data_IF_500277633497
#
_entry.id   IF_500277633497
#
_cell.length_a   1.000
_cell.length_b   1.000
_cell.length_c   1.000
_cell.angle_alpha   90.00
_cell.angle_beta   90.00
_cell.angle_gamma   90.00
#
_symmetry.space_group_name_H-M   'P 1'
#
loop_
_entity.id
_entity.type
_entity.pdbx_description
1 polymer ?
#
# COMPACT_ATOMS: atom_id res chain seq x y z
N UNK A 1 22.50 5.32 7.04
CA UNK A 1 21.52 4.87 7.15
C UNK A 1 20.54 4.33 6.81
N UNK A 2 19.91 2.73 7.10
CA UNK A 2 19.76 1.83 6.05
C UNK A 2 17.88 2.40 6.45
N UNK A 3 17.31 2.88 5.33
CA UNK A 3 16.16 3.23 5.28
C UNK A 3 15.71 1.55 4.37
N UNK A 4 14.79 0.63 5.18
CA UNK A 4 14.50 -0.72 5.40
C UNK A 4 13.03 -1.04 4.60
N UNK A 5 12.36 0.40 3.86
CA UNK A 5 11.33 0.27 3.08
C UNK A 5 11.55 0.32 2.02
N UNK A 6 10.61 -0.13 1.10
CA UNK A 6 10.58 -0.57 -0.05
C UNK A 6 10.66 0.87 -0.80
N UNK A 7 11.38 1.37 -1.79
CA UNK A 7 10.97 2.39 -2.75
C UNK A 7 10.06 1.91 -3.54
N UNK A 8 9.27 3.31 -3.05
CA UNK A 8 7.96 3.20 -4.28
C UNK A 8 7.76 5.11 -4.38
N UNK A 9 6.83 5.09 -5.43
CA UNK A 9 6.69 6.58 -5.90
C UNK A 9 5.77 7.41 -5.21
N UNK A 10 4.69 6.26 -4.49
CA UNK A 10 4.21 7.15 -3.42
C UNK A 10 4.23 6.52 -2.45
N UNK A 11 3.70 7.35 -1.11
CA UNK A 11 3.72 6.42 0.07
C UNK A 11 2.65 7.21 0.73
N UNK A 12 1.61 6.10 1.71
CA UNK A 12 0.27 6.33 2.19
C UNK A 12 0.19 5.68 3.99
N UNK A 13 0.69 6.44 4.87
CA UNK A 13 0.92 6.19 5.91
C UNK A 13 -0.40 6.03 6.35
N UNK A 14 -1.62 5.10 6.62
CA UNK A 14 -2.78 5.02 6.80
C UNK A 14 -2.72 5.18 8.75
N UNK A 15 -1.65 4.92 9.43
CA UNK A 15 -1.31 4.91 10.65
C UNK A 15 -1.91 6.44 11.04
N UNK A 16 -2.00 7.27 10.68
CA UNK A 16 -2.03 8.84 10.99
C UNK A 16 -3.69 8.91 10.72
N UNK A 17 -4.30 8.44 9.83
CA UNK A 17 -5.38 8.44 9.57
C UNK A 17 -6.64 7.88 10.71
N UNK A 18 -7.35 8.65 11.49
CA UNK A 18 -8.61 8.45 12.29
C UNK A 18 -9.80 7.89 11.52
N UNK A 19 -9.82 7.00 11.59
CA UNK A 19 -11.51 5.83 11.38
C UNK A 19 -10.72 4.95 10.48
N UNK A 20 -11.53 4.50 9.26
CA UNK A 20 -11.52 3.49 8.03
C UNK A 20 -10.73 3.94 7.03
N UNK A 21 -9.64 3.91 6.83
CA UNK A 21 -8.53 4.49 6.04
C UNK A 21 -8.60 3.34 4.58
N UNK A 22 -9.51 2.62 4.60
CA UNK A 22 -10.22 1.74 3.02
C UNK A 22 -10.48 2.63 2.07
N UNK A 23 -10.91 3.87 2.61
CA UNK A 23 -11.24 4.68 1.04
C UNK A 23 -10.18 5.33 0.66
N UNK A 24 -9.34 5.79 2.08
CA UNK A 24 -8.29 6.97 1.42
C UNK A 24 -7.28 5.92 0.82
N UNK A 25 -7.33 4.66 1.09
CA UNK A 25 -6.40 3.86 0.13
C UNK A 25 -6.80 3.31 -1.42
N UNK A 26 -8.15 3.61 -1.39
CA UNK A 26 -8.77 3.32 -2.86
C UNK A 26 -9.30 4.51 -3.81
N UNK A 27 -8.99 5.77 -3.08
CA UNK A 27 -8.94 6.32 -3.50
C UNK A 27 -7.27 6.94 -4.45
N UNK A 28 -6.37 7.05 -3.36
CA UNK A 28 -4.82 6.95 -3.54
C UNK A 28 -4.71 5.48 -5.43
N UNK A 29 -5.40 4.34 -5.01
CA UNK A 29 -4.48 3.62 -6.29
C UNK A 29 -5.55 4.29 -7.24
N UNK A 30 -6.96 4.71 -7.29
CA UNK A 30 -7.76 5.19 -8.12
C UNK A 30 -6.78 6.41 -8.96
N UNK A 31 -6.20 6.89 -8.13
CA UNK A 31 -5.17 8.04 -9.09
C UNK A 31 -3.90 7.90 -9.20
N UNK A 32 -3.46 6.37 -8.63
CA UNK A 32 -1.99 6.09 -8.90
C UNK A 32 -1.95 5.68 -10.38
N UNK A 33 -0.49 6.26 -10.82
CA UNK A 33 -0.58 6.28 -13.18
C UNK A 33 -0.19 4.54 -12.62
N UNK A 34 -0.29 3.89 -14.16
CA UNK A 34 0.25 2.87 -14.62
C UNK A 34 1.72 2.48 -14.34
N UNK A 35 2.50 3.18 -14.42
CA UNK A 35 3.71 3.33 -14.04
C UNK A 35 4.06 3.95 -12.86
N UNK A 36 4.05 3.90 -11.85
CA UNK A 36 4.02 4.41 -10.64
C UNK A 36 3.88 3.55 -9.58
N UNK A 37 3.94 3.22 -8.48
CA UNK A 37 4.35 2.42 -7.51
C UNK A 37 3.72 3.77 -6.41
N UNK A 38 2.43 2.47 -5.25
CA UNK A 38 2.05 3.15 -4.11
C UNK A 38 2.74 2.03 -2.88
N UNK A 39 3.40 2.79 -1.73
CA UNK A 39 3.77 2.12 -0.30
C UNK A 39 2.69 2.29 0.58
N UNK A 40 1.76 1.58 0.93
CA UNK A 40 0.79 1.12 1.92
C UNK A 40 1.65 1.37 3.53
N UNK A 41 1.89 2.14 4.29
CA UNK A 41 1.95 2.07 5.85
C UNK A 41 1.15 1.75 6.38
N UNK A 42 0.80 0.42 7.13
CA UNK A 42 0.22 -0.17 8.26
C UNK A 42 0.27 -0.77 9.23
N UNK A 43 -0.40 -0.59 10.91
CA UNK A 43 0.31 -0.81 11.91
C UNK A 43 0.03 -2.42 12.11
N UNK A 44 -0.86 -2.74 10.66
CA UNK A 44 -1.62 -3.99 10.69
C UNK A 44 -1.60 -4.79 9.36
N UNK A 45 -2.14 -6.12 9.27
CA UNK A 45 -2.24 -6.76 8.08
C UNK A 45 -3.38 -6.72 7.48
N UNK A 46 -3.35 -5.99 5.87
CA UNK A 46 -4.34 -5.54 5.20
C UNK A 46 -5.06 -6.21 4.74
N UNK A 47 -5.26 -8.11 5.29
CA UNK A 47 -5.59 -9.14 4.52
C UNK A 47 -6.73 -8.79 3.43
N UNK A 48 -7.91 -8.43 3.49
CA UNK A 48 -9.51 -7.89 3.04
C UNK A 48 -8.51 -6.76 1.72
N UNK A 49 -7.77 -6.14 1.74
CA UNK A 49 -6.94 -5.45 0.50
C UNK A 49 -6.39 -5.92 -0.75
N UNK A 50 -6.03 -7.51 -0.08
CA UNK A 50 -5.17 -7.99 -1.36
C UNK A 50 -6.28 -8.59 -2.34
N UNK A 51 -6.84 -9.16 -2.00
CA UNK A 51 -8.30 -9.73 -2.70
C UNK A 51 -8.81 -8.32 -3.53
N UNK A 52 -8.80 -7.24 -2.83
CA UNK A 52 -9.53 -6.13 -3.96
C UNK A 52 -8.35 -5.32 -4.86
N UNK A 53 -7.19 -5.99 -4.83
CA UNK A 53 -5.90 -5.55 -5.14
C UNK A 53 -5.77 -6.50 -6.51
N UNK A 54 -5.81 -8.28 -6.41
CA UNK A 54 -5.93 -8.95 -7.17
C UNK A 54 -6.86 -8.49 -8.19
N UNK A 55 -8.13 -8.33 -7.62
CA UNK A 55 -9.38 -8.08 -8.49
C UNK A 55 -9.38 -6.83 -9.58
N UNK A 56 -8.49 -5.91 -8.95
CA UNK A 56 -8.62 -4.72 -9.64
C UNK A 56 -8.13 -5.04 -10.66
N UNK A 57 -6.56 -6.05 -10.49
CA UNK A 57 -5.66 -6.03 -11.68
C UNK A 57 -4.29 -4.85 -10.96
N UNK A 58 -4.03 -5.08 -9.56
CA UNK A 58 -3.15 -4.68 -9.16
C UNK A 58 -2.02 -6.17 -8.09
N UNK A 59 -0.45 -5.53 -8.93
CA UNK A 59 0.17 -6.38 -8.19
C UNK A 59 0.31 -6.02 -6.81
N UNK A 60 0.62 -6.24 -5.39
CA UNK A 60 0.97 -6.19 -4.13
C UNK A 60 1.95 -7.04 -3.83
N UNK A 61 2.95 -5.96 -3.06
CA UNK A 61 4.42 -6.80 -2.36
C UNK A 61 4.25 -6.56 -0.74
N UNK A 62 4.45 -7.26 0.03
CA UNK A 62 3.73 -7.40 1.74
C UNK A 62 5.49 -7.74 1.87
N UNK A 63 5.70 -6.47 2.67
CA UNK A 63 7.22 -6.54 3.91
C UNK A 63 6.62 -5.91 5.00
N UNK A 64 7.24 -6.82 6.24
CA UNK A 64 7.15 -6.73 7.76
C UNK A 64 8.23 -5.87 8.14
N UNK A 65 8.38 -4.29 9.34
CA UNK A 65 9.75 -4.20 9.84
C UNK A 65 8.95 -4.11 11.10
N UNK A 66 9.70 -4.50 12.30
CA UNK A 66 9.63 -3.53 13.30
C UNK A 66 7.74 -3.46 13.93
N UNK A 67 7.43 -4.46 13.80
CA UNK A 67 5.59 -4.11 13.61
C UNK A 67 5.08 -3.25 13.09
N UNK A 68 5.30 -2.60 11.77
CA UNK A 68 4.99 -1.93 10.54
C UNK A 68 4.86 -3.03 9.79
N UNK A 69 3.63 -2.78 8.89
CA UNK A 69 3.48 -3.38 7.49
C UNK A 69 3.06 -3.16 6.50
N UNK A 70 4.31 -2.77 5.24
CA UNK A 70 4.37 -1.84 4.50
C UNK A 70 4.50 -2.76 2.96
N UNK A 71 2.93 -2.13 2.27
CA UNK A 71 2.29 -2.99 1.22
C UNK A 71 2.50 -2.33 0.17
N UNK A 72 3.66 -2.53 -0.75
CA UNK A 72 3.78 -2.12 -1.76
C UNK A 72 3.03 -2.63 -3.34
N UNK A 73 2.12 -1.63 -3.62
CA UNK A 73 1.56 -1.51 -4.80
C UNK A 73 1.75 -1.12 -5.99
N UNK A 74 1.42 -1.88 -6.91
CA UNK A 74 1.97 -1.44 -8.66
C UNK A 74 0.64 -1.76 -9.41
N UNK A 75 0.50 -1.45 -10.65
CA UNK A 75 -0.46 -2.30 -11.43
C UNK A 75 0.01 -3.21 -12.33
N UNK A 76 -0.42 -4.06 -12.50
CA UNK A 76 0.12 -5.37 -12.93
C UNK A 76 0.09 -5.57 -14.94
N UNK A 77 0.75 -5.37 -15.18
CA UNK A 77 1.36 -5.16 -16.44
C UNK A 77 0.35 -5.94 -17.25
#
# INVERSE_FOLDING_TARGET
MSTDRPAAERELDVREIEGEPFGEIMAALEELPGDESLLLINSFEPEPLYGVLEERGFRHETATDSEVWYVKISHAA
#
